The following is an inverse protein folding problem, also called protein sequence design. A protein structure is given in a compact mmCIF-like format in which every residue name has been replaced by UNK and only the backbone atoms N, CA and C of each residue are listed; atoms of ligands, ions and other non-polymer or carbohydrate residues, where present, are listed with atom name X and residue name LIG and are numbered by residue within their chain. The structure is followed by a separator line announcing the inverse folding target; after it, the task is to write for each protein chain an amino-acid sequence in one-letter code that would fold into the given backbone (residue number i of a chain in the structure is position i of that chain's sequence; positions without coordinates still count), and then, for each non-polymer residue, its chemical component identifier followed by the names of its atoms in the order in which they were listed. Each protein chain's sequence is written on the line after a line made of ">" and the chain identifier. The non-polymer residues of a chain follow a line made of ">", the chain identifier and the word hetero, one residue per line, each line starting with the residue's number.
data_IF_554844564208
#
_entry.id   IF_554844564208
#
_cell.length_a   1.000
_cell.length_b   1.000
_cell.length_c   1.000
_cell.angle_alpha   90.00
_cell.angle_beta   90.00
_cell.angle_gamma   90.00
#
_symmetry.space_group_name_H-M   'P 1'
#
loop_
_entity.id
_entity.type
_entity.pdbx_description
1 polymer ?
#
# COMPACT_ATOMS: atom_id res chain seq x y z
N UNK A 1 -28.62 -45.76 12.27
CA UNK A 1 -28.67 -44.44 12.98
C UNK A 1 -27.18 -44.77 14.36
N UNK A 2 -26.58 -44.48 13.97
CA UNK A 2 -25.34 -44.03 14.83
C UNK A 2 -24.61 -42.70 14.26
N UNK A 3 -24.46 -41.93 15.38
CA UNK A 3 -23.56 -40.83 15.86
C UNK A 3 -22.48 -40.84 16.39
N UNK A 4 -21.13 -41.09 16.17
CA UNK A 4 -19.68 -41.10 16.92
C UNK A 4 -19.72 -39.51 17.05
N UNK A 5 -19.11 -39.13 18.21
CA UNK A 5 -18.49 -37.47 18.51
C UNK A 5 -17.20 -38.13 18.71
N UNK A 6 -16.39 -37.40 17.77
CA UNK A 6 -14.96 -37.01 18.26
C UNK A 6 -14.80 -35.96 19.36
N UNK A 7 -13.72 -36.35 20.55
CA UNK A 7 -13.29 -35.16 21.03
C UNK A 7 -12.55 -34.23 20.80
N UNK A 8 -12.83 -32.94 21.33
CA UNK A 8 -11.93 -31.58 20.88
C UNK A 8 -10.74 -31.26 21.79
N UNK A 9 -9.20 -31.64 21.32
CA UNK A 9 -7.79 -31.63 21.80
C UNK A 9 -7.94 -29.96 21.83
N UNK A 10 -7.86 -29.29 22.86
CA UNK A 10 -7.33 -27.98 23.80
C UNK A 10 -5.61 -28.48 23.65
N UNK A 11 -4.73 -27.61 22.10
CA UNK A 11 -3.82 -27.88 22.31
C UNK A 11 -2.80 -26.60 22.61
N UNK A 12 -2.26 -26.25 24.13
CA UNK A 12 -1.60 -25.33 24.73
C UNK A 12 -0.06 -25.37 24.13
N UNK A 13 0.07 -24.54 23.03
CA UNK A 13 1.69 -24.39 22.74
C UNK A 13 2.03 -23.37 23.22
N UNK A 14 3.03 -23.80 23.94
CA UNK A 14 4.16 -22.80 24.17
C UNK A 14 4.74 -22.07 23.24
N UNK A 15 4.87 -21.17 23.13
CA UNK A 15 5.87 -20.38 22.26
C UNK A 15 7.22 -19.59 23.07
N UNK A 16 8.61 -20.36 22.60
CA UNK A 16 9.61 -20.03 23.00
C UNK A 16 10.24 -18.51 21.99
N UNK A 17 9.98 -17.66 22.56
CA UNK A 17 10.51 -16.24 22.02
C UNK A 17 12.07 -16.23 21.88
N UNK A 18 12.56 -16.12 20.81
CA UNK A 18 14.08 -15.44 20.51
C UNK A 18 14.33 -14.24 20.22
N UNK A 19 14.94 -14.14 21.22
CA UNK A 19 14.98 -12.44 21.58
C UNK A 19 16.87 -11.97 20.65
N UNK A 20 15.93 -11.20 19.40
CA UNK A 20 17.01 -10.52 18.93
C UNK A 20 16.96 -9.06 19.01
N UNK A 21 18.23 -8.59 20.02
CA UNK A 21 18.44 -7.73 20.67
C UNK A 21 18.90 -6.41 19.88
N UNK A 22 18.23 -5.62 19.36
CA UNK A 22 18.14 -4.24 18.06
C UNK A 22 18.84 -3.35 19.56
N UNK A 23 20.37 -2.79 19.00
CA UNK A 23 21.08 -1.68 20.11
C UNK A 23 20.06 -0.06 19.84
N UNK A 24 19.29 0.59 20.47
CA UNK A 24 18.78 1.78 21.04
C UNK A 24 19.91 2.94 20.62
N UNK A 25 20.20 3.16 19.71
CA UNK A 25 20.69 4.39 19.39
C UNK A 25 20.27 5.93 20.06
N UNK A 26 20.83 6.43 20.99
CA UNK A 26 20.21 7.44 21.67
C UNK A 26 19.59 8.98 21.03
N UNK A 27 18.95 9.32 20.93
CA UNK A 27 18.46 10.98 20.69
C UNK A 27 18.29 12.12 21.85
N UNK A 28 19.37 12.92 22.32
CA UNK A 28 20.03 14.01 22.95
C UNK A 28 18.18 14.61 23.18
N UNK A 29 17.72 14.86 24.55
CA UNK A 29 16.78 15.86 24.65
C UNK A 29 17.25 17.22 24.57
N UNK A 30 16.13 18.14 23.88
CA UNK A 30 16.52 19.65 23.78
C UNK A 30 15.66 20.58 24.30
N UNK A 31 16.32 20.66 25.96
CA UNK A 31 15.29 21.57 26.87
C UNK A 31 15.47 23.31 26.48
N UNK A 32 14.56 23.53 26.50
CA UNK A 32 14.64 25.47 26.16
C UNK A 32 13.00 25.86 26.84
N UNK A 33 12.85 26.32 27.90
CA UNK A 33 11.62 27.50 28.17
C UNK A 33 10.24 27.68 27.16
N UNK A 34 9.42 27.98 28.56
CA UNK A 34 8.29 28.48 28.50
C UNK A 34 7.83 28.57 29.38
N UNK A 35 7.66 30.25 30.19
CA UNK A 35 6.90 30.98 31.08
C UNK A 35 6.39 32.33 29.93
N UNK A 36 5.14 32.37 29.86
CA UNK A 36 4.20 32.50 31.90
C UNK A 36 2.75 32.11 31.92
N UNK A 37 2.05 32.77 32.81
CA UNK A 37 0.52 32.89 33.00
C UNK A 37 -0.06 33.45 31.94
N UNK A 38 -1.38 33.00 32.18
CA UNK A 38 -2.80 34.00 32.17
C UNK A 38 -3.62 33.19 32.90
N UNK A 39 -4.95 34.05 33.33
CA UNK A 39 -5.84 33.27 34.32
C UNK A 39 -7.03 33.80 34.01
N UNK A 40 -8.29 33.17 33.93
CA UNK A 40 -9.43 33.96 33.71
C UNK A 40 -10.98 32.88 33.45
N UNK A 41 -11.27 32.55 34.72
CA UNK A 41 -12.48 31.83 34.84
C UNK A 41 -13.99 32.52 34.43
N UNK A 42 -14.94 31.94 33.68
CA UNK A 42 -16.21 31.80 33.82
C UNK A 42 -16.87 30.39 32.56
N UNK A 43 -18.11 29.93 33.67
CA UNK A 43 -19.15 29.49 33.24
C UNK A 43 -20.18 30.52 32.68
N UNK A 44 -20.63 29.31 31.28
CA UNK A 44 -21.93 30.46 30.33
C UNK A 44 -22.87 29.85 29.55
N UNK A 45 -23.41 28.66 29.65
CA UNK A 45 -24.52 27.97 29.54
C UNK A 45 -25.48 28.64 28.53
N UNK A 46 -25.79 27.88 27.27
CA UNK A 46 -27.03 27.76 26.49
C UNK A 46 -27.72 27.98 25.10
N UNK A 47 -27.94 26.97 25.12
CA UNK A 47 -29.14 27.34 23.24
C UNK A 47 -28.74 27.40 21.72
N UNK A 48 -29.31 27.16 21.03
CA UNK A 48 -30.06 27.32 19.83
C UNK A 48 -31.28 27.98 19.83
N UNK A 49 -31.64 28.62 18.51
CA UNK A 49 -31.80 27.85 17.16
C UNK A 49 -31.27 28.91 15.86
N UNK A 50 -32.18 28.02 15.06
CA UNK A 50 -32.17 28.48 13.81
C UNK A 50 -32.35 29.96 13.25
N UNK A 51 -31.74 29.67 11.90
CA UNK A 51 -32.93 30.25 10.79
C UNK A 51 -32.30 30.65 9.36
N UNK A 52 -33.08 30.27 8.05
CA UNK A 52 -32.23 30.57 6.78
C UNK A 52 -33.66 31.57 6.21
N UNK A 53 -33.53 32.25 5.19
CA UNK A 53 -33.96 31.94 4.08
C UNK A 53 -32.97 32.72 2.70
N UNK A 54 -33.20 32.10 1.45
CA UNK A 54 -32.83 32.83 0.29
C UNK A 54 -33.92 33.28 -0.11
N UNK A 55 -33.42 33.83 -2.03
CA UNK A 55 -32.06 34.34 -2.64
C UNK A 55 -32.54 35.81 -3.26
N UNK A 56 -31.11 36.16 -3.77
CA UNK A 56 -31.70 36.60 -5.43
C UNK A 56 -30.58 36.80 -6.70
N UNK A 57 -31.08 36.59 -7.34
CA UNK A 57 -30.44 37.57 -8.89
C UNK A 57 -28.96 37.96 -9.45
N UNK A 58 -28.61 37.55 -10.75
CA UNK A 58 -28.73 37.59 -12.28
C UNK A 58 -28.28 38.72 -12.77
N UNK A 59 -27.49 38.81 -13.33
CA UNK A 59 -27.42 39.76 -15.11
C UNK A 59 -25.77 38.67 -15.59
N UNK A 60 -25.79 38.88 -17.03
CA UNK A 60 -26.00 39.63 -17.92
C UNK A 60 -25.29 40.65 -17.85
N UNK A 61 -24.32 41.42 -19.38
CA UNK A 61 -24.53 41.24 -20.52
C UNK A 61 -22.99 41.74 -20.99
N UNK A 62 -22.48 41.36 -22.23
CA UNK A 62 -22.92 41.06 -23.57
C UNK A 62 -21.99 40.87 -24.37
N UNK A 63 -22.09 40.41 -25.94
CA UNK A 63 -20.73 40.59 -26.87
C UNK A 63 -19.88 41.44 -27.38
N UNK A 64 -19.33 40.93 -28.32
CA UNK A 64 -19.05 41.60 -29.37
C UNK A 64 -17.51 41.08 -29.88
N UNK A 65 -17.47 40.59 -31.28
CA UNK A 65 -16.16 40.38 -32.24
C UNK A 65 -15.92 41.36 -33.58
N UNK A 66 -14.60 40.95 -34.11
CA UNK A 66 -14.48 40.93 -35.24
C UNK A 66 -12.68 40.48 -35.59
N UNK A 67 -12.43 39.50 -36.59
CA UNK A 67 -11.64 39.96 -37.54
C UNK A 67 -9.92 40.12 -37.44
N UNK A 68 -9.21 38.52 -37.56
CA UNK A 68 -8.41 38.49 -39.24
C UNK A 68 -6.93 39.14 -38.75
N UNK A 69 -6.33 38.18 -38.73
CA UNK A 69 -4.93 38.55 -39.28
C UNK A 69 -4.17 37.10 -39.72
N UNK A 70 -3.57 36.90 -40.96
CA UNK A 70 -3.18 35.76 -41.28
C UNK A 70 -1.66 36.02 -41.30
N UNK A 71 -0.94 35.08 -39.93
CA UNK A 71 0.57 35.08 -39.98
C UNK A 71 1.10 33.65 -39.32
N UNK A 72 1.89 32.85 -40.50
CA UNK A 72 2.91 31.95 -40.94
C UNK A 72 4.19 31.97 -39.69
N UNK A 73 3.77 31.51 -38.46
CA UNK A 73 4.61 31.27 -37.42
C UNK A 73 4.47 29.67 -37.04
N UNK A 74 6.49 29.56 -37.60
CA UNK A 74 6.79 28.05 -37.96
C UNK A 74 6.19 27.16 -36.81
N UNK A 75 5.59 26.03 -36.87
CA UNK A 75 5.24 25.57 -35.26
C UNK A 75 6.23 24.40 -35.31
N UNK A 76 7.06 24.77 -34.57
CA UNK A 76 8.67 24.57 -33.66
C UNK A 76 8.30 23.32 -32.92
N UNK A 77 8.36 22.26 -33.22
CA UNK A 77 7.20 20.84 -32.40
C UNK A 77 8.00 21.17 -30.97
N UNK A 78 7.66 21.15 -30.35
CA UNK A 78 7.90 21.53 -28.66
C UNK A 78 7.60 20.06 -28.52
N UNK A 79 8.48 19.11 -28.21
CA UNK A 79 8.73 17.35 -28.09
C UNK A 79 8.21 17.84 -26.68
N UNK A 80 7.39 17.16 -25.93
CA UNK A 80 6.85 16.72 -24.38
C UNK A 80 7.88 16.02 -24.14
N UNK A 81 9.53 16.10 -23.82
CA UNK A 81 9.89 15.32 -22.69
C UNK A 81 9.25 14.39 -21.64
N UNK A 82 9.17 13.01 -22.05
CA UNK A 82 8.57 12.36 -21.26
C UNK A 82 8.99 12.90 -19.12
N UNK A 83 8.27 12.98 -18.18
CA UNK A 83 8.18 13.66 -17.01
C UNK A 83 10.19 12.65 -16.70
N UNK A 84 10.25 12.95 -15.98
CA UNK A 84 11.90 12.46 -15.19
C UNK A 84 11.30 12.15 -13.95
N UNK A 85 11.62 10.65 -13.37
CA UNK A 85 11.21 9.82 -12.91
C UNK A 85 12.09 10.06 -11.45
N UNK A 86 11.06 10.57 -9.77
CA UNK A 86 12.48 10.50 -8.95
C UNK A 86 13.55 9.58 -8.76
N UNK A 87 14.72 9.91 -7.61
CA UNK A 87 15.67 8.91 -7.79
C UNK A 87 15.04 7.59 -7.02
N UNK A 88 15.40 6.69 -7.41
CA UNK A 88 15.42 6.00 -6.39
C UNK A 88 15.86 5.94 -5.01
N UNK A 89 15.27 5.13 -3.36
CA UNK A 89 15.79 4.95 -2.53
C UNK A 89 17.18 4.73 -2.38
N UNK A 90 18.10 5.20 -2.62
CA UNK A 90 19.68 4.69 -2.59
C UNK A 90 20.11 3.62 -1.43
N UNK A 91 19.15 3.18 -0.70
CA UNK A 91 19.39 1.76 -0.06
C UNK A 91 19.31 0.08 -0.73
N UNK A 92 18.21 0.30 -1.56
CA UNK A 92 17.54 -0.61 -2.24
C UNK A 92 18.60 -0.83 -3.43
N UNK A 93 19.15 -2.16 -3.20
CA UNK A 93 19.51 -3.32 -4.68
C UNK A 93 18.81 -3.32 -5.43
N UNK A 94 19.68 -3.82 -7.16
CA UNK A 94 18.73 -3.89 -7.95
C UNK A 94 17.60 -5.01 -8.19
N UNK A 95 17.83 -6.07 -7.46
CA UNK A 95 17.02 -7.04 -6.89
C UNK A 95 15.56 -6.95 -6.45
N UNK A 96 15.73 -5.89 -4.76
CA UNK A 96 14.59 -5.30 -4.36
C UNK A 96 14.05 -3.93 -5.89
N UNK A 97 15.07 -3.55 -6.40
CA UNK A 97 14.04 -2.94 -7.32
C UNK A 97 13.39 -3.45 -8.64
N UNK A 98 14.03 -4.97 -8.94
CA UNK A 98 13.39 -5.73 -9.69
C UNK A 98 11.68 -6.18 -9.13
N UNK A 99 11.81 -6.73 -8.05
CA UNK A 99 10.61 -7.07 -7.37
C UNK A 99 9.64 -6.25 -6.98
N UNK A 100 10.33 -5.14 -6.91
CA UNK A 100 8.86 -3.68 -6.49
C UNK A 100 8.55 -3.91 -7.84
N UNK A 101 9.71 -3.51 -8.81
CA UNK A 101 8.87 -3.22 -10.43
C UNK A 101 7.57 -4.23 -10.71
N UNK A 102 8.34 -5.37 -10.04
CA UNK A 102 6.79 -6.98 -10.97
C UNK A 102 5.87 -6.64 -10.00
N UNK A 103 6.04 -6.61 -9.20
CA UNK A 103 4.47 -6.27 -7.50
C UNK A 103 3.97 -4.77 -8.45
N UNK A 104 4.91 -3.70 -8.76
CA UNK A 104 3.85 -2.66 -9.69
C UNK A 104 3.11 -3.28 -10.68
N UNK A 105 3.72 -4.03 -11.67
CA UNK A 105 3.50 -4.51 -12.83
C UNK A 105 2.33 -5.64 -13.17
N UNK A 106 2.52 -5.99 -12.21
CA UNK A 106 0.88 -6.78 -11.89
C UNK A 106 0.22 -5.92 -11.54
N UNK A 107 0.00 -5.23 -10.47
CA UNK A 107 -1.01 -4.38 -9.61
C UNK A 107 -1.13 -2.85 -11.15
N UNK A 108 -0.64 -2.70 -12.02
CA UNK A 108 -0.91 -1.96 -13.31
C UNK A 108 -1.32 -2.74 -14.73
N UNK A 109 -1.38 -3.93 -14.37
CA UNK A 109 -2.04 -4.81 -15.76
C UNK A 109 -3.36 -4.79 -14.73
N UNK A 110 -3.44 -5.57 -13.54
CA UNK A 110 -5.16 -5.95 -13.44
C UNK A 110 -5.91 -3.78 -12.56
N UNK A 111 -5.26 -3.29 -13.22
CA UNK A 111 -5.87 -1.51 -13.26
C UNK A 111 -5.86 -1.62 -10.97
N UNK A 112 -5.28 -2.02 -9.84
CA UNK A 112 -5.07 -1.76 -9.38
C UNK A 112 -4.89 -0.26 -8.73
N UNK A 113 -5.24 0.45 -8.03
CA UNK A 113 -5.23 1.88 -7.47
C UNK A 113 -3.49 1.69 -7.23
N UNK A 114 -3.03 2.93 -7.06
CA UNK A 114 -1.55 3.32 -6.56
C UNK A 114 -1.67 2.63 -4.98
N UNK A 115 -2.73 3.44 -4.20
CA UNK A 115 -3.40 2.77 -2.78
C UNK A 115 -2.73 1.39 -2.76
N UNK A 116 -3.39 0.49 -3.25
CA UNK A 116 -3.52 -1.10 -3.59
C UNK A 116 -2.06 -1.38 -3.75
N UNK A 117 -1.27 -0.30 -4.45
CA UNK A 117 -0.09 -1.22 -5.30
C UNK A 117 0.91 -0.72 -3.69
N UNK A 118 1.04 0.34 -3.43
CA UNK A 118 1.78 0.81 -2.30
C UNK A 118 1.37 -0.22 -0.47
N UNK A 119 0.18 -0.67 -0.59
CA UNK A 119 -0.06 -1.72 0.21
C UNK A 119 0.72 -2.56 0.11
N UNK A 120 0.62 -3.64 -1.52
CA UNK A 120 1.38 -4.58 -1.50
C UNK A 120 3.17 -4.42 -1.70
N UNK A 121 3.80 -2.95 -1.56
CA UNK A 121 5.15 -2.87 -1.76
C UNK A 121 5.13 -3.20 0.11
N UNK A 122 4.45 -2.09 1.18
CA UNK A 122 4.43 -2.35 2.23
C UNK A 122 4.69 -3.55 2.96
N UNK A 123 3.85 -4.71 2.33
CA UNK A 123 3.98 -6.01 2.77
C UNK A 123 5.23 -6.70 2.33
N UNK A 124 5.61 -6.48 1.03
CA UNK A 124 6.89 -7.09 0.75
C UNK A 124 8.00 -6.47 0.77
N UNK A 125 7.84 -5.37 2.06
CA UNK A 125 9.45 -4.83 2.64
C UNK A 125 9.19 -5.32 4.34
N UNK A 126 7.51 -5.22 4.63
CA UNK A 126 7.67 -5.90 5.67
C UNK A 126 8.00 -7.73 6.14
N UNK A 127 7.23 -8.85 4.55
CA UNK A 127 7.21 -9.77 5.23
C UNK A 127 8.60 -10.22 4.55
N UNK A 128 9.82 -10.03 3.51
CA UNK A 128 10.87 -10.34 3.52
C UNK A 128 11.91 -9.14 2.87
N UNK A 129 12.27 -8.05 3.16
CA UNK A 129 12.73 -6.64 2.76
C UNK A 129 12.79 -6.73 1.10
N UNK A 130 11.80 -6.95 0.38
CA UNK A 130 11.79 -6.56 -1.02
C UNK A 130 12.39 -8.16 -2.00
N UNK A 131 12.65 -9.12 -1.21
CA UNK A 131 13.63 -10.24 -1.11
C UNK A 131 12.82 -11.41 -1.86
N UNK A 132 12.84 -12.38 -2.73
CA UNK A 132 11.99 -13.73 -3.11
C UNK A 132 12.67 -14.75 -2.60
N UNK A 133 11.92 -15.13 -1.53
CA UNK A 133 13.26 -15.86 -0.49
C UNK A 133 12.46 -16.99 -0.73
N UNK A 134 13.58 -18.21 -0.88
CA UNK A 134 12.97 -19.68 -1.10
C UNK A 134 12.62 -20.24 0.76
N UNK A 135 12.70 -19.77 1.75
CA UNK A 135 12.49 -19.93 2.87
C UNK A 135 11.93 -18.68 3.95
N UNK A 136 11.33 -19.42 5.11
CA UNK A 136 10.70 -18.23 6.38
C UNK A 136 10.17 -19.40 7.24
N UNK A 137 9.24 -18.53 8.25
CA UNK A 137 8.52 -19.32 8.70
C UNK A 137 7.64 -20.81 8.49
N UNK A 138 8.06 -21.66 9.19
CA UNK A 138 7.26 -23.04 8.57
C UNK A 138 7.35 -23.19 6.90
N UNK A 139 6.03 -23.00 6.32
CA UNK A 139 5.80 -23.37 5.01
C UNK A 139 6.00 -21.69 4.13
N UNK A 140 6.26 -20.80 4.69
CA UNK A 140 6.13 -19.52 4.36
C UNK A 140 7.16 -19.10 3.00
N UNK A 141 6.98 -18.20 1.91
CA UNK A 141 8.11 -18.70 0.78
C UNK A 141 7.45 -16.67 -0.23
N UNK A 142 8.52 -16.44 -0.40
CA UNK A 142 8.45 -16.05 -1.75
C UNK A 142 8.29 -13.91 -1.39
N UNK A 143 7.82 -12.89 -2.01
CA UNK A 143 7.95 -11.94 -1.68
C UNK A 143 7.15 -11.23 -0.60
N UNK A 144 5.46 -12.01 -0.56
CA UNK A 144 5.12 -11.54 0.55
C UNK A 144 5.02 -13.18 1.84
N UNK A 145 5.70 -14.08 1.76
CA UNK A 145 5.80 -15.13 3.20
C UNK A 145 4.54 -15.98 2.93
N UNK A 146 4.00 -16.08 1.51
CA UNK A 146 2.93 -17.01 1.67
C UNK A 146 3.06 -18.20 1.64
N UNK A 147 2.16 -19.06 2.13
CA UNK A 147 1.94 -20.40 2.55
C UNK A 147 1.30 -21.23 2.06
N UNK A 148 1.62 -22.45 1.25
CA UNK A 148 0.81 -23.24 0.47
C UNK A 148 -0.09 -23.78 1.47
N UNK A 149 -0.18 -24.62 2.90
CA UNK A 149 -0.74 -24.75 3.86
C UNK A 149 -2.40 -23.93 3.74
N UNK A 150 -2.05 -22.50 4.05
CA UNK A 150 -3.58 -21.61 3.84
C UNK A 150 -4.19 -21.71 2.39
N UNK A 151 -3.41 -22.12 1.17
CA UNK A 151 -4.31 -21.83 -0.18
C UNK A 151 -3.71 -21.00 -0.71
N UNK A 152 -2.36 -20.59 -0.80
CA UNK A 152 -2.11 -19.32 -1.20
C UNK A 152 -0.94 -19.85 -2.80
N UNK A 153 -1.15 -21.04 -2.89
CA UNK A 153 -0.47 -21.88 -4.38
C UNK A 153 0.36 -22.76 -3.97
N UNK A 154 0.76 -23.57 -4.84
CA UNK A 154 2.49 -24.44 -4.46
C UNK A 154 3.40 -23.73 -3.87
N UNK A 155 4.42 -24.44 -3.47
CA UNK A 155 5.72 -23.65 -2.94
C UNK A 155 6.71 -23.35 -4.31
N UNK A 156 6.71 -24.15 -5.04
CA UNK A 156 7.23 -22.75 -6.35
C UNK A 156 5.93 -21.77 -7.00
N UNK A 157 4.75 -21.97 -7.03
CA UNK A 157 3.93 -20.56 -7.47
C UNK A 157 4.40 -19.90 -6.52
N UNK A 158 3.75 -19.92 -4.76
CA UNK A 158 4.23 -19.19 -4.03
C UNK A 158 5.97 -18.24 -4.37
N UNK A 159 6.72 -18.66 -4.66
CA UNK A 159 7.76 -18.65 -5.03
C UNK A 159 8.09 -17.28 -6.42
N UNK A 160 7.01 -18.09 -6.95
CA UNK A 160 7.12 -17.52 -8.17
C UNK A 160 6.55 -15.98 -8.28
N UNK A 161 7.34 -14.85 -8.19
CA UNK A 161 7.31 -12.94 -8.10
C UNK A 161 5.59 -12.67 -8.55
N UNK A 162 5.85 -13.44 -9.74
CA UNK A 162 4.59 -12.58 -10.11
C UNK A 162 3.32 -13.28 -9.81
N UNK A 163 3.18 -14.47 -9.72
CA UNK A 163 2.00 -15.59 -9.19
C UNK A 163 1.69 -14.39 -7.80
N UNK A 164 2.79 -14.76 -7.36
CA UNK A 164 2.62 -14.06 -5.65
C UNK A 164 2.31 -13.10 -5.43
N UNK A 165 2.25 -12.40 -6.15
CA UNK A 165 1.22 -10.43 -6.52
C UNK A 165 0.06 -10.78 -6.78
N UNK A 166 -0.01 -11.44 -8.10
CA UNK A 166 -1.35 -11.95 -8.61
C UNK A 166 -2.02 -12.52 -7.43
N UNK A 167 -1.91 -12.99 -6.58
CA UNK A 167 -2.23 -14.29 -5.09
C UNK A 167 -2.87 -12.82 -4.59
N UNK A 168 -1.48 -11.97 -4.05
CA UNK A 168 -1.46 -10.57 -3.17
C UNK A 168 -3.09 -10.25 -3.62
N UNK A 169 -2.96 -9.38 -4.46
CA UNK A 169 -3.97 -8.30 -5.10
C UNK A 169 -5.57 -9.29 -5.80
N UNK A 170 -5.67 -10.55 -5.15
CA UNK A 170 -6.95 -11.56 -5.03
C UNK A 170 -7.46 -11.49 -6.98
N UNK A 171 -6.34 -11.30 -7.26
CA UNK A 171 -6.47 -11.88 -9.24
C UNK A 171 -5.88 -12.59 -10.15
N UNK A 172 -5.45 -13.63 -9.12
CA UNK A 172 -4.91 -15.30 -9.40
C UNK A 172 -6.15 -15.85 -9.50
N UNK A 173 -7.04 -16.62 -10.48
CA UNK A 173 -7.54 -17.40 -9.97
C UNK A 173 -7.79 -18.96 -10.00
N UNK A 174 -5.86 -19.48 -9.44
CA UNK A 174 -5.57 -20.39 -9.23
C UNK A 174 -5.76 -20.63 -7.29
N UNK A 175 -5.59 -19.42 -6.91
CA UNK A 175 -5.49 -19.03 -5.55
C UNK A 175 -6.88 -19.43 -4.73
N UNK A 176 -7.18 -20.09 -3.79
CA UNK A 176 -8.15 -19.95 -2.68
C UNK A 176 -8.14 -18.78 -1.02
N UNK A 177 -7.42 -18.27 -1.15
CA UNK A 177 -7.29 -17.26 -0.10
C UNK A 177 -7.34 -16.15 -0.72
N UNK A 178 -8.09 -15.24 0.24
CA UNK A 178 -8.65 -14.09 -0.31
C UNK A 178 -7.18 -12.84 -0.18
N UNK A 179 -7.26 -11.83 -1.40
CA UNK A 179 -6.47 -11.13 -1.63
C UNK A 179 -6.89 -9.69 -1.30
N UNK A 180 -6.18 -8.60 -1.66
CA UNK A 180 -6.60 -7.35 -1.08
C UNK A 180 -7.90 -6.99 -1.51
N UNK A 181 -7.85 -7.56 -2.85
CA UNK A 181 -9.53 -6.51 -3.78
C UNK A 181 -10.60 -7.34 -2.97
N UNK A 182 -10.65 -8.56 -2.66
CA UNK A 182 -11.47 -9.56 -2.04
C UNK A 182 -11.87 -9.15 -0.46
N UNK A 183 -11.27 -8.04 -0.30
CA UNK A 183 -11.27 -7.69 1.26
C UNK A 183 -12.45 -6.33 1.16
N UNK A 184 -13.74 -6.50 1.81
CA UNK A 184 -14.56 -5.55 1.72
C UNK A 184 -14.19 -4.16 2.59
N UNK A 185 -14.34 -3.31 1.79
CA UNK A 185 -14.14 -1.81 2.03
C UNK A 185 -12.58 -2.01 2.59
N UNK A 186 -11.35 -2.52 2.01
CA UNK A 186 -9.86 -1.99 1.81
C UNK A 186 -9.50 -0.55 1.69
N UNK A 187 -10.30 -0.22 0.85
CA UNK A 187 -10.13 1.45 0.02
C UNK A 187 -10.28 2.11 1.51
N UNK A 188 -10.51 1.92 2.68
CA UNK A 188 -11.29 2.88 3.61
C UNK A 188 -10.33 2.49 4.72
N UNK A 189 -9.60 1.58 4.98
CA UNK A 189 -9.34 0.92 5.73
C UNK A 189 -7.48 1.78 5.79
N UNK A 190 -6.58 1.60 7.33
CA UNK A 190 -5.29 2.40 7.00
C UNK A 190 -4.25 1.40 5.85
N UNK A 191 -3.15 1.99 5.43
CA UNK A 191 -2.28 0.92 4.48
C UNK A 191 -2.16 -0.27 5.48
N UNK A 192 -1.99 0.00 6.75
CA UNK A 192 -1.50 -1.11 7.86
C UNK A 192 -2.62 -1.90 7.57
N UNK A 193 -3.44 -1.82 8.21
CA UNK A 193 -4.88 -2.35 8.22
C UNK A 193 -5.21 -3.18 7.26
N UNK A 194 -5.03 -2.40 5.94
CA UNK A 194 -5.41 -2.96 4.65
C UNK A 194 -4.44 -4.57 4.33
N UNK A 195 -2.96 -4.14 4.63
CA UNK A 195 -1.64 -5.22 4.13
C UNK A 195 -2.12 -6.33 5.39
N UNK A 196 -2.49 -6.22 7.06
CA UNK A 196 -2.25 -6.91 8.21
C UNK A 196 -4.23 -7.71 7.93
N UNK A 197 -5.09 -7.37 6.76
CA UNK A 197 -6.33 -8.14 7.02
C UNK A 197 -6.13 -9.14 5.76
N UNK A 198 -4.80 -8.87 4.49
CA UNK A 198 -4.87 -9.97 3.70
C UNK A 198 -3.44 -10.79 4.38
N UNK A 199 -2.59 -10.54 5.13
CA UNK A 199 -1.83 -11.54 5.66
C UNK A 199 -1.76 -11.99 7.53
N UNK A 200 -2.90 -11.56 7.81
CA UNK A 200 -3.53 -12.28 9.13
C UNK A 200 -2.45 -12.12 10.08
N UNK A 201 -1.33 -11.57 9.93
CA UNK A 201 0.48 -11.95 10.83
C UNK A 201 -0.36 -11.51 12.37
N UNK A 202 0.38 -11.90 13.53
CA UNK A 202 0.34 -11.86 14.69
C UNK A 202 0.97 -10.91 15.50
N UNK A 203 1.16 -9.42 14.03
CA UNK A 203 1.67 -8.50 14.68
C UNK A 203 1.16 -6.94 13.75
N UNK A 204 0.03 -6.59 14.33
CA UNK A 204 -0.96 -6.02 13.31
C UNK A 204 -0.38 -4.79 12.59
N UNK A 205 0.51 -4.22 13.68
CA UNK A 205 1.09 -2.61 14.00
C UNK A 205 2.29 -2.10 12.65
N UNK A 206 2.90 -3.63 12.39
CA UNK A 206 4.20 -3.83 11.90
C UNK A 206 4.11 -3.14 10.16
N UNK A 207 3.22 -3.19 9.42
CA UNK A 207 3.50 -2.54 8.09
C UNK A 207 3.42 -1.22 8.24
N UNK A 208 2.56 -0.28 8.88
CA UNK A 208 3.01 0.85 9.00
C UNK A 208 4.26 1.82 8.93
N UNK A 209 5.00 1.28 9.18
CA UNK A 209 6.44 1.83 9.31
C UNK A 209 7.38 1.74 7.72
N UNK A 210 6.45 1.24 7.04
CA UNK A 210 6.96 1.01 5.80
C UNK A 210 6.15 1.99 4.61
N UNK A 211 5.15 2.75 4.92
CA UNK A 211 4.23 3.25 4.03
C UNK A 211 4.99 4.75 2.91
N UNK A 212 6.21 5.04 3.69
CA UNK A 212 7.10 6.11 2.77
C UNK A 212 7.78 5.96 1.78
N UNK A 213 8.74 4.27 2.34
CA UNK A 213 9.37 3.53 0.93
C UNK A 213 8.72 3.25 0.30
N UNK A 214 7.49 2.48 0.60
CA UNK A 214 6.67 1.98 -0.44
C UNK A 214 5.89 2.87 -1.40
N UNK A 215 5.66 4.61 -0.50
CA UNK A 215 5.16 5.48 -2.00
C UNK A 215 6.51 6.06 -2.50
N UNK A 216 7.89 6.01 -2.18
CA UNK A 216 8.66 6.95 -2.86
C UNK A 216 9.11 5.72 -3.93
N UNK A 217 9.46 4.40 -3.64
CA UNK A 217 9.34 3.04 -4.59
C UNK A 217 8.69 2.79 -5.45
N UNK A 218 7.13 3.31 -5.40
CA UNK A 218 6.49 3.68 -6.10
C UNK A 218 6.17 4.75 -7.20
N UNK A 219 6.69 6.15 -6.74
CA UNK A 219 7.03 6.66 -7.64
C UNK A 219 7.88 6.77 -8.27
N UNK A 220 9.65 6.04 -7.88
CA UNK A 220 10.50 6.21 -8.76
C UNK A 220 10.38 4.95 -9.88
N UNK A 221 9.29 3.90 -9.48
CA UNK A 221 9.40 2.78 -10.44
C UNK A 221 7.85 3.09 -11.73
N UNK A 222 7.42 4.28 -11.64
CA UNK A 222 5.98 4.46 -11.94
C UNK A 222 5.60 4.08 -13.31
N UNK A 223 7.21 3.89 -14.16
CA UNK A 223 7.03 3.06 -15.25
C UNK A 223 7.63 2.32 -15.84
N UNK A 224 7.09 1.11 -14.41
CA UNK A 224 7.21 -0.20 -14.40
C UNK A 224 6.10 -1.04 -15.73
N UNK A 225 6.59 -1.61 -16.43
CA UNK A 225 5.12 -2.87 -17.90
C UNK A 225 4.28 -3.04 -17.18
N UNK A 226 3.38 -3.19 -17.71
CA UNK A 226 1.78 -3.89 -17.27
C UNK A 226 2.33 -5.98 -17.51
N UNK A 227 2.42 -6.63 -16.07
CA UNK A 227 2.62 -7.73 -15.94
C UNK A 227 1.50 -8.78 -16.12
N UNK A 228 0.73 -9.20 -16.83
CA UNK A 228 -0.17 -9.97 -17.30
C UNK A 228 -0.15 -11.77 -16.41
N UNK A 229 0.96 -12.12 -16.86
CA UNK A 229 1.23 -13.86 -16.72
C UNK A 229 1.44 -13.78 -15.45
N UNK A 230 0.74 -14.92 -15.02
CA UNK A 230 1.09 -15.76 -13.52
C UNK A 230 2.61 -16.78 -13.44
N UNK A 231 3.55 -16.44 -14.40
CA UNK A 231 5.13 -16.80 -14.42
C UNK A 231 5.76 -16.66 -14.23
N UNK A 232 7.03 -17.12 -14.53
CA UNK A 232 8.42 -16.37 -14.59
C UNK A 232 8.58 -15.08 -15.58
N UNK A 233 9.64 -14.28 -15.06
CA UNK A 233 10.05 -12.75 -15.64
C UNK A 233 10.93 -13.43 -16.27
N UNK A 234 11.52 -12.97 -17.60
CA UNK A 234 13.29 -13.31 -18.01
C UNK A 234 13.60 -11.83 -18.14
#
# INVERSE_FOLDING_TARGET
>A
MLKTKLPLAIATGVVSVGLFSAPASALPSLTGNAHDHNTSSTDGNVSQPETKPEPRNKAQNQTKSKSKSKSESKSKSKSKSKPKLPPQPSYLDKDQIENARIIIGVGRAFNVSDRGIQIALMTAFQESDMYNLDHGDKDSKGLFQQRPKYGWGTEDEVQTRTFAAQSFYGVNPKVKNAGLLDIPGWEKMSLNDAAQAVQRSGYPDRYAQWENLAWRTLKANYDAPKIYHAGPVE
#
